data_IF_284542293766
#
_entry.id   IF_284542293766
#
_cell.length_a   1.000
_cell.length_b   1.000
_cell.length_c   1.000
_cell.angle_alpha   90.00
_cell.angle_beta   90.00
_cell.angle_gamma   90.00
#
_symmetry.space_group_name_H-M   'P 1'
#
loop_
_entity.id
_entity.type
_entity.pdbx_description
1 polymer ?
#
# COMPACT_ATOMS: atom_id res chain seq x y z
N UNK A 1 14.75 11.64 2.08
CA UNK A 1 13.39 11.24 2.33
C UNK A 1 13.06 10.65 3.65
N UNK A 2 11.79 11.09 4.45
CA UNK A 2 11.55 10.38 5.86
C UNK A 2 10.91 9.13 5.32
N UNK A 3 10.74 8.07 6.12
CA UNK A 3 10.17 6.81 6.26
C UNK A 3 8.90 6.58 5.28
N UNK A 4 7.99 8.37 5.72
CA UNK A 4 6.76 8.30 5.03
C UNK A 4 6.20 8.59 3.61
N UNK A 5 7.39 9.43 3.42
CA UNK A 5 7.26 9.85 1.88
C UNK A 5 8.11 8.72 1.20
N UNK A 6 8.99 8.03 1.50
CA UNK A 6 9.53 6.48 0.80
C UNK A 6 8.29 5.52 0.52
N UNK A 7 7.15 5.73 1.30
CA UNK A 7 6.17 4.46 1.86
C UNK A 7 4.85 5.14 1.33
N UNK A 8 4.87 6.51 1.56
CA UNK A 8 3.60 6.97 0.46
C UNK A 8 3.83 7.02 -1.45
N UNK A 9 5.34 6.96 -1.95
CA UNK A 9 5.74 7.09 -2.68
C UNK A 9 5.87 6.00 -3.23
N UNK A 10 6.16 5.05 -2.97
CA UNK A 10 5.71 3.46 -2.82
C UNK A 10 4.37 2.97 -3.43
N UNK A 11 4.12 3.08 -2.52
CA UNK A 11 2.63 2.76 -2.52
C UNK A 11 1.34 3.50 -3.75
N UNK A 12 1.73 4.99 -3.91
CA UNK A 12 1.58 5.61 -5.09
C UNK A 12 2.03 4.58 -6.40
N UNK A 13 3.03 3.89 -6.86
CA UNK A 13 3.25 3.29 -7.85
C UNK A 13 2.64 2.18 -7.96
N UNK A 14 2.16 1.43 -6.60
CA UNK A 14 1.93 0.23 -6.28
C UNK A 14 0.22 0.59 -7.04
N UNK A 15 -0.30 1.25 -6.53
CA UNK A 15 -1.64 1.83 -7.01
C UNK A 15 -1.87 2.19 -8.55
N UNK A 16 -0.93 2.73 -9.10
CA UNK A 16 -0.74 3.00 -10.36
C UNK A 16 -0.46 1.85 -11.50
N UNK A 17 0.10 1.08 -10.68
CA UNK A 17 0.33 -0.39 -11.46
C UNK A 17 -1.11 -0.91 -11.63
N UNK A 18 -1.74 -1.53 -9.81
CA UNK A 18 -3.12 -1.88 -10.09
C UNK A 18 -4.21 -1.49 -10.69
N UNK A 19 -3.86 0.00 -11.01
CA UNK A 19 -5.07 0.54 -11.16
C UNK A 19 -5.06 -0.24 -13.15
N UNK A 20 -4.13 -0.50 -13.99
CA UNK A 20 -3.74 -0.45 -14.89
C UNK A 20 -4.19 -2.41 -15.19
N UNK A 21 -3.86 -2.83 -13.95
CA UNK A 21 -3.22 -4.60 -14.51
C UNK A 21 -4.71 -5.08 -13.72
N UNK A 22 -5.51 -4.57 -12.35
CA UNK A 22 -6.45 -5.30 -11.69
C UNK A 22 -7.25 -3.93 -11.03
N UNK A 23 -7.54 -3.20 -11.91
CA UNK A 23 -8.80 -2.03 -11.66
C UNK A 23 -10.08 -2.54 -11.16
N UNK A 24 -10.72 -2.12 -9.85
CA UNK A 24 -11.70 -2.54 -9.58
C UNK A 24 -11.83 -3.69 -8.65
N UNK A 25 -11.13 -4.51 -7.71
CA UNK A 25 -10.16 -5.45 -7.38
C UNK A 25 -10.33 -4.51 -5.15
N UNK A 26 -11.05 -5.29 -4.80
CA UNK A 26 -11.25 -4.57 -2.90
C UNK A 26 -9.59 -4.28 -2.59
N UNK A 27 -8.83 -4.76 -3.53
CA UNK A 27 -7.13 -4.63 -2.92
C UNK A 27 -7.12 -3.54 -3.56
N UNK A 28 -7.01 -2.80 -4.56
CA UNK A 28 -7.11 -1.85 -5.49
C UNK A 28 -7.43 -0.60 -4.67
N UNK A 29 -8.80 -0.57 -4.41
CA UNK A 29 -9.70 0.21 -3.53
C UNK A 29 -8.68 0.19 -2.25
N UNK A 30 -8.77 -0.79 -1.48
CA UNK A 30 -8.30 -0.70 -0.38
C UNK A 30 -6.32 -0.01 0.05
N UNK A 31 -6.03 0.24 -1.26
CA UNK A 31 -4.58 0.47 -1.40
C UNK A 31 -5.09 2.06 -1.87
N UNK A 32 -5.86 3.00 -2.46
CA UNK A 32 -6.17 3.86 -3.23
C UNK A 32 -6.50 5.08 -1.64
N UNK A 33 -7.46 3.98 -0.83
CA UNK A 33 -7.68 4.45 0.12
C UNK A 33 -6.50 5.02 1.45
N UNK A 34 -5.44 3.76 1.32
CA UNK A 34 -4.35 4.19 2.05
C UNK A 34 -3.71 4.63 1.75
N UNK A 35 -3.42 5.26 0.65
CA UNK A 35 -2.39 6.04 -0.12
C UNK A 35 -3.03 7.42 0.47
N UNK A 36 -4.34 8.24 0.20
CA UNK A 36 -5.23 8.98 0.41
C UNK A 36 -5.07 9.44 1.81
N UNK A 37 -5.17 8.50 2.82
CA UNK A 37 -4.69 8.65 3.92
C UNK A 37 -3.51 8.79 4.46
N UNK A 38 -2.65 8.35 4.23
CA UNK A 38 -1.27 8.48 4.48
C UNK A 38 -0.55 9.69 3.92
N UNK A 39 -0.89 9.95 3.07
CA UNK A 39 -0.88 11.62 2.27
C UNK A 39 -1.22 12.50 3.15
N UNK A 40 -2.58 12.71 3.63
CA UNK A 40 -2.89 13.72 4.63
C UNK A 40 -3.35 13.64 5.68
N UNK A 41 -2.08 12.55 6.55
CA UNK A 41 -1.81 12.41 7.82
C UNK A 41 -0.89 13.43 8.45
N UNK A 42 -1.10 13.04 9.73
CA UNK A 42 0.50 13.41 10.81
C UNK A 42 1.26 12.34 10.20
N UNK A 43 2.57 12.51 11.38
CA UNK A 43 2.78 11.80 11.57
C UNK A 43 3.01 10.39 12.68
N UNK A 44 2.16 10.95 13.61
CA UNK A 44 1.07 10.55 15.18
C UNK A 44 0.21 9.35 14.12
N UNK A 45 -0.34 9.89 13.29
CA UNK A 45 -1.50 8.75 12.42
C UNK A 45 -1.05 8.37 11.34
N UNK A 46 -0.08 8.29 10.69
CA UNK A 46 0.58 7.62 10.14
C UNK A 46 1.57 6.65 10.79
N UNK A 47 1.76 5.89 11.63
CA UNK A 47 2.08 5.50 12.68
C UNK A 47 1.46 4.24 12.83
N UNK A 48 0.08 5.05 13.17
CA UNK A 48 -0.96 4.39 13.42
C UNK A 48 -1.30 3.38 12.18
N UNK A 49 -1.95 4.47 11.42
CA UNK A 49 -2.16 3.87 10.12
C UNK A 49 -1.07 2.98 9.35
N UNK A 50 0.14 2.94 9.78
CA UNK A 50 0.76 1.85 9.04
C UNK A 50 0.78 0.44 10.16
N UNK A 51 0.56 0.92 10.91
CA UNK A 51 0.78 -0.53 11.62
C UNK A 51 -0.69 -1.43 11.44
N UNK A 52 -2.12 -0.77 11.08
CA UNK A 52 -2.98 -1.41 10.48
C UNK A 52 -2.81 -1.88 9.44
N UNK A 53 -2.23 -1.36 7.87
CA UNK A 53 -1.74 -1.25 6.78
C UNK A 53 -1.14 -2.70 6.67
N UNK A 54 -0.33 -2.78 7.35
CA UNK A 54 0.62 -4.16 7.76
C UNK A 54 -0.41 -5.26 7.94
N UNK A 55 -1.21 -5.39 9.01
CA UNK A 55 -1.87 -6.06 9.16
C UNK A 55 -3.25 -6.72 8.35
N UNK A 56 -3.51 -5.63 7.73
CA UNK A 56 -4.86 -5.36 6.70
C UNK A 56 -4.57 -6.23 5.47
N UNK A 57 -3.21 -5.66 5.03
CA UNK A 57 -3.10 -5.31 3.15
C UNK A 57 -2.61 -6.98 3.34
N UNK A 58 -2.26 -7.86 3.64
CA UNK A 58 -1.98 -9.25 3.44
C UNK A 58 -3.11 -9.74 3.45
N UNK A 59 -3.91 -9.68 4.15
CA UNK A 59 -5.50 -10.49 4.09
C UNK A 59 -5.81 -9.78 2.87
N UNK A 60 -5.99 -8.55 2.73
CA UNK A 60 -6.98 -8.15 1.75
C UNK A 60 -6.65 -8.89 0.14
N UNK A 61 -5.25 -8.81 0.24
CA UNK A 61 -4.04 -9.54 -0.87
C UNK A 61 -4.47 -10.78 -1.02
N UNK A 62 -5.11 -11.53 -0.29
CA UNK A 62 -5.31 -13.20 -0.23
C UNK A 62 -6.74 -13.61 -0.63
N UNK A 63 -7.45 -12.36 -0.79
CA UNK A 63 -8.72 -12.39 -1.37
C UNK A 63 -8.74 -11.77 -3.20
N UNK A 64 -7.42 -11.25 -3.67
CA UNK A 64 -7.48 -10.48 -4.47
C UNK A 64 -6.77 -11.92 -5.73
N UNK A 65 -7.14 -11.67 -7.05
CA UNK A 65 -6.13 -12.57 -8.18
C UNK A 65 -4.69 -12.44 -8.02
N UNK A 66 -4.22 -13.00 -8.38
CA UNK A 66 -2.62 -12.81 -8.24
C UNK A 66 -2.07 -11.64 -8.78
N UNK A 67 -1.35 -10.82 -8.13
CA UNK A 67 -0.94 -9.50 -8.60
C UNK A 67 0.03 -10.10 -10.20
N UNK A 68 0.30 -8.52 -10.80
CA UNK A 68 1.26 -8.73 -11.42
C UNK A 68 2.81 -8.89 -10.83
N UNK A 69 3.71 -9.15 -11.19
CA UNK A 69 4.98 -9.52 -10.86
C UNK A 69 5.50 -8.40 -10.48
N UNK A 70 5.36 -6.85 -10.85
CA UNK A 70 5.75 -5.59 -10.31
C UNK A 70 4.94 -5.31 -8.93
N UNK A 71 3.63 -5.33 -9.31
CA UNK A 71 2.86 -5.12 -7.92
C UNK A 71 2.49 -5.84 -7.17
N UNK A 72 3.34 -6.67 -7.30
CA UNK A 72 3.72 -8.11 -5.90
C UNK A 72 5.22 -7.55 -5.66
N UNK A 73 6.20 -7.29 -6.39
CA UNK A 73 7.34 -6.78 -5.81
C UNK A 73 7.54 -4.95 -5.17
N UNK A 74 7.18 -4.37 -5.79
CA UNK A 74 6.47 -3.45 -5.16
C UNK A 74 5.57 -3.26 -3.37
N UNK A 75 4.74 -4.20 -3.27
CA UNK A 75 4.13 -4.49 -1.91
C UNK A 75 4.73 -5.59 -0.89
N UNK A 76 5.57 -5.74 -1.29
CA UNK A 76 6.86 -6.67 -0.43
C UNK A 76 7.79 -5.48 -0.46
N UNK A 77 7.97 -4.39 -1.27
CA UNK A 77 8.81 -3.20 -0.80
C UNK A 77 7.96 -2.50 0.53
N UNK A 78 6.82 -2.51 0.49
CA UNK A 78 5.98 -1.40 1.34
C UNK A 78 6.24 -2.53 2.57
N UNK A 79 5.90 -3.76 2.26
CA UNK A 79 6.04 -4.38 3.90
C UNK A 79 7.28 -4.29 4.73
N UNK A 80 8.40 -4.77 3.66
CA UNK A 80 9.89 -4.06 4.40
C UNK A 80 10.07 -2.70 4.97
N UNK A 81 9.57 -1.73 3.88
CA UNK A 81 9.63 -0.68 4.42
C UNK A 81 8.56 -0.31 6.20
N UNK A 82 7.49 -0.70 5.91
CA UNK A 82 6.76 -0.75 6.83
C UNK A 82 7.46 -1.13 8.86
N UNK A 83 8.06 -1.77 8.44
CA UNK A 83 9.36 -2.59 9.38
C UNK A 83 10.52 -2.22 10.41
N UNK A 84 10.69 -1.10 9.40
CA UNK A 84 11.76 -0.59 9.83
C UNK A 84 11.30 1.19 10.60
#
# INVERSE_FOLDING_TARGET
MSTKENIVATLEKLVTELKQTQPGTKFTEYMEETVTAFKNSSDADFKAGLHKFTNMAPVIKRTTPKLSQKADELFDKLQTLAQK
#
